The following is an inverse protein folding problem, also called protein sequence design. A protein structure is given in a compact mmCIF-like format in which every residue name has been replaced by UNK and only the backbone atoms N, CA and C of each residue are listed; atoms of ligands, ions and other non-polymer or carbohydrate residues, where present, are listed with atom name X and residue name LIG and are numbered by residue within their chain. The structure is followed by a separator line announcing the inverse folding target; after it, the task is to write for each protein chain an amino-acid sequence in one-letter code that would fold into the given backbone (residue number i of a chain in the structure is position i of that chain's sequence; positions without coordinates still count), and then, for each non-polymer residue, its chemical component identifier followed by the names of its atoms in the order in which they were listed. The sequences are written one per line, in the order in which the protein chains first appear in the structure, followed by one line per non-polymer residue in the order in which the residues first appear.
data_IF_981816700238
#
_entry.id   IF_981816700238
#
_cell.length_a   1.000
_cell.length_b   1.000
_cell.length_c   1.000
_cell.angle_alpha   90.00
_cell.angle_beta   90.00
_cell.angle_gamma   90.00
#
_symmetry.space_group_name_H-M   'P 1'
#
loop_
_entity.id
_entity.type
_entity.pdbx_description
1 polymer ?
#
# COMPACT_ATOMS: atom_id res chain seq x y z
N UNK A 1 -6.32 -34.47 2.52
CA UNK A 1 -6.61 -33.19 2.52
C UNK A 1 -6.13 -32.67 4.10
N UNK A 2 -4.63 -31.89 3.98
CA UNK A 2 -3.96 -31.31 4.53
C UNK A 2 -4.20 -31.05 5.87
N UNK A 3 -4.07 -31.44 7.11
CA UNK A 3 -4.76 -30.79 8.21
C UNK A 3 -4.25 -29.29 8.43
N UNK A 4 -5.25 -28.04 8.41
CA UNK A 4 -5.13 -27.06 8.75
C UNK A 4 -5.04 -26.72 10.41
N UNK A 5 -3.73 -26.32 10.13
CA UNK A 5 -2.95 -25.63 12.13
C UNK A 5 -3.12 -24.13 11.95
N UNK A 6 -4.08 -24.03 13.01
CA UNK A 6 -4.88 -22.70 12.90
C UNK A 6 -3.58 -22.03 14.86
N UNK A 7 -3.41 -20.84 13.71
CA UNK A 7 -3.06 -20.03 14.78
C UNK A 7 -3.35 -19.62 16.54
N UNK A 8 -2.62 -19.72 17.43
CA UNK A 8 -2.76 -20.01 18.89
C UNK A 8 -3.89 -18.89 19.32
N UNK A 9 -3.34 -17.24 18.56
CA UNK A 9 -3.99 -16.52 19.18
C UNK A 9 -5.65 -16.11 17.94
N UNK A 10 -6.44 -15.14 18.75
CA UNK A 10 -7.79 -14.59 17.98
C UNK A 10 -8.56 -16.18 17.86
N UNK A 11 -8.75 -17.33 18.79
CA UNK A 11 -9.95 -17.85 18.74
C UNK A 11 -11.41 -18.01 18.70
N UNK A 12 -11.80 -16.97 19.09
CA UNK A 12 -13.32 -16.26 18.66
C UNK A 12 -13.16 -15.73 17.04
N UNK A 13 -11.84 -14.95 16.97
CA UNK A 13 -12.32 -14.90 15.39
C UNK A 13 -12.31 -15.97 13.96
N UNK A 14 -11.19 -16.77 14.69
CA UNK A 14 -11.08 -17.93 13.54
C UNK A 14 -12.55 -18.69 14.00
N UNK A 15 -13.12 -19.07 14.70
CA UNK A 15 -14.40 -19.94 14.68
C UNK A 15 -15.37 -18.71 13.74
N UNK A 16 -15.49 -17.72 13.93
CA UNK A 16 -16.10 -16.98 12.95
C UNK A 16 -16.28 -16.64 11.64
N UNK A 17 -14.62 -16.50 11.44
CA UNK A 17 -14.21 -15.80 10.06
C UNK A 17 -13.39 -17.03 9.10
N UNK A 18 -12.94 -18.24 10.23
CA UNK A 18 -12.34 -18.95 9.58
C UNK A 18 -10.83 -18.87 9.87
N UNK A 19 -9.22 -20.02 9.31
CA UNK A 19 -8.54 -19.98 10.02
C UNK A 19 -7.71 -19.16 9.41
N UNK A 20 -6.68 -18.83 10.54
CA UNK A 20 -5.08 -18.37 10.30
C UNK A 20 -4.01 -19.56 10.23
N UNK A 21 -3.46 -19.47 9.48
CA UNK A 21 -1.90 -20.50 9.51
C UNK A 21 -0.99 -20.06 10.83
N UNK A 22 -0.81 -21.45 11.71
CA UNK A 22 0.46 -21.16 12.79
C UNK A 22 1.23 -20.81 12.68
N UNK A 23 1.85 -20.68 11.29
CA UNK A 23 3.03 -20.45 10.76
C UNK A 23 2.98 -19.09 10.55
N UNK A 24 2.45 -17.87 10.16
CA UNK A 24 2.30 -16.87 9.84
C UNK A 24 2.75 -16.23 11.34
N UNK A 25 3.92 -15.20 11.18
CA UNK A 25 4.45 -14.80 12.10
C UNK A 25 4.52 -12.97 12.25
N UNK A 26 4.21 -12.78 10.64
CA UNK A 26 4.39 -11.23 10.81
C UNK A 26 3.07 -10.80 11.21
N UNK A 27 3.08 -9.69 11.57
CA UNK A 27 1.51 -9.05 12.10
C UNK A 27 1.10 -8.34 10.77
N UNK A 28 1.73 -7.60 10.08
CA UNK A 28 0.66 -7.60 8.96
C UNK A 28 -0.23 -8.32 8.07
N UNK A 29 0.72 -9.59 8.26
CA UNK A 29 0.34 -10.64 7.45
C UNK A 29 -0.87 -11.11 8.37
N UNK A 30 -1.14 -11.28 9.46
CA UNK A 30 -1.94 -12.00 10.03
C UNK A 30 -3.41 -11.13 9.79
N UNK A 31 -2.97 -9.39 10.12
CA UNK A 31 -4.18 -8.59 10.07
C UNK A 31 -4.71 -8.89 9.00
N UNK A 32 -4.19 -8.35 7.74
CA UNK A 32 -4.31 -8.37 6.17
C UNK A 32 -4.63 -9.53 6.27
N UNK A 33 -4.70 -10.78 6.56
CA UNK A 33 -5.45 -12.02 6.32
C UNK A 33 -6.76 -12.18 7.43
N UNK A 34 -7.30 -11.49 8.36
CA UNK A 34 -7.90 -11.40 9.14
C UNK A 34 -9.00 -10.22 8.29
N UNK A 35 -8.76 -9.10 7.94
CA UNK A 35 -9.54 -8.71 6.78
C UNK A 35 -9.88 -8.66 5.65
N UNK A 36 -9.31 -10.42 5.30
CA UNK A 36 -9.65 -10.80 4.12
C UNK A 36 -11.01 -12.19 4.86
N UNK A 37 -10.70 -12.65 5.81
CA UNK A 37 -11.83 -13.45 6.52
C UNK A 37 -13.57 -12.35 6.96
N UNK A 38 -13.06 -10.83 7.25
CA UNK A 38 -14.22 -10.26 7.30
C UNK A 38 -14.98 -9.97 5.81
N UNK A 39 -14.06 -9.34 5.11
CA UNK A 39 -14.43 -8.98 3.78
C UNK A 39 -15.21 -10.93 3.02
N UNK A 40 -14.52 -11.80 2.99
CA UNK A 40 -15.59 -12.98 2.99
C UNK A 40 -16.67 -13.15 3.95
N UNK A 41 -16.93 -12.10 4.49
CA UNK A 41 -18.34 -13.07 5.69
C UNK A 41 -18.43 -13.93 5.92
N UNK A 42 -17.97 -14.87 6.16
CA UNK A 42 -18.19 -16.34 5.60
C UNK A 42 -17.21 -17.21 6.19
N UNK A 43 -17.33 -18.38 6.96
CA UNK A 43 -16.01 -19.55 7.12
C UNK A 43 -16.55 -20.31 6.42
N UNK A 44 -15.21 -20.78 5.43
CA UNK A 44 -15.32 -21.81 5.37
C UNK A 44 -13.95 -22.92 6.06
N UNK A 45 -14.93 -24.34 5.90
CA UNK A 45 -14.67 -25.44 6.75
C UNK A 45 -13.29 -25.88 6.12
N UNK A 46 -12.06 -25.70 6.57
CA UNK A 46 -11.24 -26.65 5.95
C UNK A 46 -10.17 -25.37 5.32
N UNK A 47 -10.44 -24.35 5.25
CA UNK A 47 -9.56 -23.00 4.29
C UNK A 47 -9.39 -22.11 5.43
N UNK A 48 -8.13 -21.06 5.06
CA UNK A 48 -8.12 -20.10 5.67
C UNK A 48 -8.45 -18.97 5.91
N UNK A 49 -8.60 -17.86 6.24
CA UNK A 49 -9.52 -16.46 6.05
C UNK A 49 -9.37 -16.13 4.55
N UNK A 50 -8.21 -16.40 3.87
CA UNK A 50 -8.36 -15.44 2.80
C UNK A 50 -8.26 -16.33 1.28
N UNK A 51 -8.65 -17.60 1.92
CA UNK A 51 -9.08 -18.62 0.44
C UNK A 51 -10.50 -18.64 0.49
N UNK A 52 -10.88 -18.62 -0.80
CA UNK A 52 -12.55 -18.83 -1.67
C UNK A 52 -12.23 -20.29 -2.60
N UNK A 53 -12.69 -21.15 -3.11
CA UNK A 53 -12.77 -22.05 -3.55
C UNK A 53 -13.21 -22.00 -5.34
N UNK A 54 -12.96 -23.32 -5.91
CA UNK A 54 -12.45 -22.68 -7.63
C UNK A 54 -13.43 -22.41 -8.28
N UNK A 55 -15.39 -21.97 -7.56
CA UNK A 55 -15.95 -21.23 -8.29
C UNK A 55 -16.52 -19.84 -8.05
N UNK A 56 -15.27 -19.80 -6.81
CA UNK A 56 -15.52 -17.99 -6.02
C UNK A 56 -14.83 -16.67 -6.55
N UNK A 57 -14.67 -16.97 -7.80
CA UNK A 57 -14.16 -15.65 -8.45
C UNK A 57 -14.01 -14.47 -8.58
N UNK A 58 -16.01 -14.62 -8.61
CA UNK A 58 -16.72 -13.57 -8.19
C UNK A 58 -16.79 -12.81 -6.59
N UNK A 59 -16.40 -13.69 -5.54
CA UNK A 59 -15.87 -12.79 -4.29
C UNK A 59 -14.51 -12.26 -4.33
N UNK A 60 -13.81 -13.06 -4.79
CA UNK A 60 -12.45 -12.12 -5.00
C UNK A 60 -12.34 -11.16 -6.12
N UNK A 61 -13.14 -10.64 -6.85
CA UNK A 61 -13.73 -10.02 -7.46
C UNK A 61 -14.80 -9.13 -7.11
N UNK A 62 -14.29 -8.95 -6.20
CA UNK A 62 -16.05 -7.40 -5.54
C UNK A 62 -17.00 -8.22 -5.30
N UNK A 63 -17.51 -9.16 -5.64
CA UNK A 63 -19.06 -9.43 -5.93
C UNK A 63 -19.47 -8.19 -6.60
N UNK A 64 -18.60 -8.20 -7.95
CA UNK A 64 -18.74 -7.38 -8.69
C UNK A 64 -19.00 -7.85 -10.43
N UNK A 65 -20.35 -8.46 -10.83
CA UNK A 65 -20.08 -8.69 -12.47
C UNK A 65 -19.20 -8.58 -13.18
N UNK A 66 -19.48 -7.37 -13.64
CA UNK A 66 -18.57 -6.32 -14.38
C UNK A 66 -16.98 -6.80 -14.20
N UNK A 67 -16.54 -6.39 -13.28
CA UNK A 67 -15.33 -6.59 -13.11
C UNK A 67 -14.91 -8.06 -13.00
N UNK A 68 -15.39 -9.21 -12.59
CA UNK A 68 -15.21 -10.41 -12.70
C UNK A 68 -14.99 -10.48 -14.19
N UNK A 69 -16.04 -10.46 -15.42
CA UNK A 69 -15.99 -10.47 -16.80
C UNK A 69 -14.82 -10.09 -16.96
N UNK A 70 -14.56 -8.55 -16.55
CA UNK A 70 -12.84 -8.43 -17.24
C UNK A 70 -11.75 -8.79 -16.64
N UNK A 71 -11.70 -9.37 -15.48
CA UNK A 71 -10.47 -9.54 -15.33
C UNK A 71 -10.51 -11.40 -16.09
N UNK A 72 -11.70 -11.97 -15.86
CA UNK A 72 -11.64 -13.07 -16.79
C UNK A 72 -11.21 -13.07 -18.75
N UNK A 73 -11.86 -11.70 -19.05
CA UNK A 73 -10.87 -11.44 -20.83
C UNK A 73 -9.72 -11.06 -20.69
N UNK A 74 -9.13 -10.20 -19.83
CA UNK A 74 -7.63 -9.73 -18.99
C UNK A 74 -6.97 -11.26 -19.16
N UNK A 75 -7.31 -12.24 -18.08
CA UNK A 75 -6.63 -13.44 -18.08
C UNK A 75 -6.94 -14.16 -19.46
N UNK A 76 -7.44 -14.34 -20.30
CA UNK A 76 -7.30 -14.68 -21.70
C UNK A 76 -6.21 -13.98 -22.41
N UNK A 77 -6.17 -12.56 -22.58
CA UNK A 77 -5.18 -11.59 -23.12
C UNK A 77 -4.13 -11.71 -22.66
N UNK A 78 -3.69 -12.24 -21.36
CA UNK A 78 -2.37 -12.62 -20.56
C UNK A 78 -2.22 -13.71 -21.32
N UNK A 79 -3.26 -15.10 -21.29
CA UNK A 79 -2.64 -16.27 -21.70
C UNK A 79 -2.32 -16.34 -23.53
N UNK A 80 -2.25 -14.85 -24.01
CA UNK A 80 -2.27 -15.35 -25.50
C UNK A 80 -1.27 -14.42 -25.53
N UNK A 81 -0.67 -13.69 -24.94
CA UNK A 81 0.82 -12.82 -24.64
C UNK A 81 1.69 -14.01 -23.99
N UNK A 82 1.04 -15.20 -24.45
CA UNK A 82 2.33 -16.25 -23.30
C UNK A 82 2.77 -16.24 -22.16
N UNK A 83 2.42 -14.69 -21.42
CA UNK A 83 2.44 -14.28 -19.84
C UNK A 83 1.91 -15.65 -18.93
N UNK A 84 2.54 -16.06 -17.41
CA UNK A 84 2.34 -16.45 -16.30
C UNK A 84 1.88 -15.86 -16.07
N UNK A 85 0.34 -16.82 -15.62
CA UNK A 85 -0.48 -15.88 -14.38
C UNK A 85 -0.72 -17.74 -13.63
N UNK A 86 -0.89 -17.20 -12.27
CA UNK A 86 -1.25 -18.14 -11.27
C UNK A 86 -3.00 -18.17 -11.37
N UNK A 87 -3.39 -18.73 -12.18
CA UNK A 87 -4.57 -18.34 -12.43
C UNK A 87 -5.75 -19.26 -10.88
N UNK A 88 -4.91 -20.05 -10.67
CA UNK A 88 -5.59 -20.34 -9.32
C UNK A 88 -5.74 -19.46 -8.41
N UNK A 89 -4.38 -18.84 -7.59
CA UNK A 89 -4.54 -17.82 -7.11
C UNK A 89 -5.37 -16.13 -7.79
N UNK A 90 -5.41 -15.53 -8.61
CA UNK A 90 -6.10 -14.83 -8.61
C UNK A 90 -7.33 -15.35 -8.63
N UNK A 91 -7.84 -16.63 -9.08
CA UNK A 91 -9.14 -16.86 -8.52
C UNK A 91 -9.49 -16.83 -6.89
N UNK A 92 -8.80 -18.08 -6.36
CA UNK A 92 -8.96 -17.99 -5.19
C UNK A 92 -8.51 -17.43 -4.05
N UNK A 93 -6.91 -16.93 -4.17
CA UNK A 93 -6.32 -15.93 -2.81
C UNK A 93 -6.46 -15.08 -2.62
N UNK A 94 -7.72 -14.34 -1.50
CA UNK A 94 -7.50 -13.27 -1.62
C UNK A 94 -6.85 -12.40 -0.86
N UNK A 95 -5.93 -13.13 -0.22
CA UNK A 95 -4.56 -12.03 0.43
C UNK A 95 -3.27 -12.30 -0.40
N UNK A 96 -3.44 -11.82 -1.60
CA UNK A 96 -2.51 -11.64 -2.69
C UNK A 96 -2.71 -10.14 -3.57
N UNK A 97 -1.28 -9.81 -4.07
CA UNK A 97 -1.07 -8.77 -4.76
C UNK A 97 -1.44 -8.62 -5.92
N UNK A 98 -1.92 -9.87 -6.72
CA UNK A 98 -2.36 -10.15 -7.88
C UNK A 98 -4.07 -9.93 -8.19
N UNK A 99 -4.76 -10.51 -7.21
CA UNK A 99 -5.97 -9.99 -7.34
C UNK A 99 -6.14 -8.91 -7.34
N UNK A 100 -5.30 -7.93 -6.43
CA UNK A 100 -5.49 -7.01 -5.50
C UNK A 100 -5.15 -6.08 -6.72
N UNK A 101 -3.90 -6.15 -7.73
CA UNK A 101 -3.78 -5.67 -9.28
C UNK A 101 -5.33 -5.41 -10.01
N UNK A 102 -5.83 -6.95 -10.19
CA UNK A 102 -6.86 -6.76 -10.96
C UNK A 102 -8.41 -6.05 -10.65
N UNK A 103 -8.56 -5.90 -9.19
CA UNK A 103 -9.10 -5.25 -8.41
C UNK A 103 -9.25 -3.33 -8.30
N UNK A 104 -8.12 -3.18 -8.25
CA UNK A 104 -7.77 -1.46 -8.45
C UNK A 104 -7.81 -1.12 -9.62
N UNK A 105 -7.22 -1.60 -10.21
CA UNK A 105 -6.53 -1.02 -11.90
C UNK A 105 -8.23 -1.76 -13.09
N UNK A 106 -8.40 -2.80 -12.97
CA UNK A 106 -9.11 -3.07 -14.00
C UNK A 106 -10.76 -1.58 -14.18
N UNK A 107 -11.17 -1.53 -13.04
CA UNK A 107 -12.36 -0.89 -13.19
C UNK A 107 -11.70 0.76 -13.32
N UNK A 108 -10.53 1.15 -13.27
CA UNK A 108 -10.17 2.45 -13.86
C UNK A 108 -9.99 2.08 -15.29
N UNK A 109 -10.49 1.42 -15.82
CA UNK A 109 -10.95 1.08 -17.44
C UNK A 109 -12.44 1.38 -17.87
N UNK A 110 -13.18 1.57 -16.74
CA UNK A 110 -14.80 2.03 -17.48
C UNK A 110 -14.61 3.59 -17.61
N UNK A 111 -15.72 3.60 -18.23
CA UNK A 111 -16.27 4.84 -18.53
C UNK A 111 -15.09 5.70 -19.43
N UNK A 112 -14.48 4.95 -20.62
CA UNK A 112 -13.50 5.99 -20.58
C UNK A 112 -12.49 6.71 -20.25
N UNK A 113 -11.88 5.87 -18.93
CA UNK A 113 -10.89 6.06 -18.25
C UNK A 113 -11.56 7.36 -17.48
N UNK A 114 -12.72 8.06 -17.60
CA UNK A 114 -13.25 8.88 -16.61
C UNK A 114 -12.42 9.03 -15.34
N UNK A 115 -12.36 8.07 -14.05
CA UNK A 115 -11.84 7.88 -13.08
C UNK A 115 -10.90 7.77 -12.71
N UNK A 116 -10.08 7.03 -14.34
CA UNK A 116 -8.72 6.43 -14.53
C UNK A 116 -7.75 7.83 -14.58
N UNK A 117 -8.24 8.54 -15.79
CA UNK A 117 -7.64 10.18 -15.86
C UNK A 117 -7.84 10.54 -14.75
N UNK A 118 -8.62 11.06 -14.11
CA UNK A 118 -8.95 11.74 -12.72
C UNK A 118 -7.21 10.71 -11.54
N UNK A 119 -7.43 9.57 -11.45
CA UNK A 119 -5.84 9.09 -10.32
C UNK A 119 -4.79 9.44 -11.11
N UNK A 120 -5.06 9.07 -12.35
CA UNK A 120 -3.41 9.30 -12.83
C UNK A 120 -2.89 10.78 -13.03
N UNK A 121 -3.57 11.28 -13.00
CA UNK A 121 -3.56 13.02 -13.15
C UNK A 121 -3.34 13.65 -11.67
N UNK A 122 -3.72 12.74 -10.64
CA UNK A 122 -3.65 13.52 -9.25
C UNK A 122 -2.19 12.67 -8.39
N UNK A 123 -1.79 11.31 -9.33
CA UNK A 123 -0.78 10.83 -8.64
C UNK A 123 0.53 11.37 -9.28
N UNK A 124 0.62 11.42 -10.60
CA UNK A 124 1.77 11.86 -11.36
C UNK A 124 1.23 13.93 -12.28
N UNK A 125 1.27 14.25 -11.31
CA UNK A 125 0.54 15.38 -12.09
C UNK A 125 2.06 16.35 -12.99
N UNK A 126 3.32 15.67 -12.39
CA UNK A 126 4.46 16.17 -13.51
C UNK A 126 4.51 15.41 -14.71
N UNK A 127 3.36 14.14 -14.94
CA UNK A 127 3.67 13.52 -16.45
C UNK A 127 2.92 14.51 -17.34
N UNK A 128 2.10 16.09 -17.11
CA UNK A 128 0.89 16.64 -17.83
C UNK A 128 0.45 15.48 -19.06
N UNK A 129 -0.30 14.33 -17.89
CA UNK A 129 -1.35 13.26 -18.62
C UNK A 129 -2.76 13.92 -19.05
N UNK A 130 -2.82 14.00 -20.38
CA UNK A 130 -4.05 14.22 -21.10
C UNK A 130 -4.95 13.78 -21.09
N UNK A 131 -4.58 12.52 -21.48
CA UNK A 131 -5.63 10.89 -21.15
C UNK A 131 -4.85 9.89 -21.21
N UNK A 132 -5.65 8.80 -20.35
CA UNK A 132 -5.17 7.54 -20.93
C UNK A 132 -5.71 6.43 -21.92
N UNK A 133 -4.80 5.62 -22.39
CA UNK A 133 -5.31 4.94 -23.74
C UNK A 133 -5.22 3.48 -23.33
N UNK A 134 -4.59 3.39 -22.33
CA UNK A 134 -4.96 1.42 -21.87
C UNK A 134 -4.81 1.17 -20.42
N UNK A 135 -4.48 0.36 -20.13
CA UNK A 135 -4.68 -0.65 -18.89
C UNK A 135 -4.43 -2.08 -18.62
N UNK A 136 -2.90 -2.44 -18.97
CA UNK A 136 -2.91 -3.75 -19.12
C UNK A 136 -1.76 -4.74 -18.00
N UNK A 137 -3.16 -5.69 -17.33
CA UNK A 137 -2.17 -6.59 -16.85
C UNK A 137 -1.12 -7.14 -16.90
N UNK A 138 0.06 -7.58 -16.22
CA UNK A 138 0.99 -8.74 -16.38
C UNK A 138 1.73 -8.50 -17.91
N UNK A 139 2.37 -7.31 -18.22
CA UNK A 139 2.12 -6.66 -19.32
C UNK A 139 3.52 -5.70 -19.81
N UNK A 140 4.30 -5.68 -20.65
CA UNK A 140 5.39 -4.40 -21.22
C UNK A 140 5.30 -4.16 -22.60
N UNK A 141 5.04 -3.28 -23.43
CA UNK A 141 5.77 -2.76 -24.23
C UNK A 141 6.01 -4.03 -25.00
N UNK A 142 5.20 -4.15 -26.88
CA UNK A 142 6.08 -5.29 -27.23
C UNK A 142 5.46 -6.53 -27.02
N UNK A 143 4.48 -6.83 -26.21
CA UNK A 143 4.06 -8.30 -25.65
C UNK A 143 3.27 -8.49 -26.98
N UNK A 144 2.56 -7.42 -27.41
CA UNK A 144 1.15 -7.86 -28.60
C UNK A 144 1.55 -9.31 -29.35
N UNK A 145 2.83 -9.36 -29.37
CA UNK A 145 3.45 -10.57 -30.54
C UNK A 145 3.57 -11.76 -30.12
N UNK A 146 3.36 -11.99 -28.39
CA UNK A 146 3.81 -12.65 -27.81
C UNK A 146 5.52 -12.58 -27.23
N UNK A 147 5.40 -13.08 -25.88
CA UNK A 147 6.67 -12.59 -25.07
C UNK A 147 7.98 -13.25 -25.88
N UNK A 148 7.72 -13.89 -26.79
CA UNK A 148 9.36 -14.57 -27.59
C UNK A 148 9.63 -13.45 -28.89
N UNK A 149 8.92 -12.65 -29.05
CA UNK A 149 8.63 -11.36 -30.11
C UNK A 149 8.98 -10.41 -29.78
N UNK A 150 9.05 -9.78 -28.59
CA UNK A 150 9.27 -8.70 -27.88
C UNK A 150 10.84 -7.95 -27.67
N UNK A 151 10.84 -6.91 -27.98
CA UNK A 151 12.04 -6.04 -28.50
C UNK A 151 13.15 -5.46 -27.25
N UNK A 152 12.34 -5.95 -25.72
CA UNK A 152 12.95 -6.32 -24.33
C UNK A 152 13.39 -7.43 -23.89
N UNK A 153 15.23 -7.30 -24.01
CA UNK A 153 15.96 -8.28 -23.95
C UNK A 153 16.44 -8.51 -23.04
N UNK A 154 16.26 -8.17 -21.18
CA UNK A 154 16.84 -8.74 -20.00
C UNK A 154 16.52 -9.91 -19.39
N UNK A 155 14.94 -10.24 -19.71
CA UNK A 155 14.55 -11.48 -19.62
C UNK A 155 12.72 -11.22 -19.36
N UNK A 156 12.11 -12.56 -19.01
CA UNK A 156 10.83 -12.73 -19.12
C UNK A 156 9.79 -11.79 -18.06
N UNK A 157 10.18 -11.53 -17.13
CA UNK A 157 9.40 -10.19 -16.38
C UNK A 157 8.66 -9.36 -17.21
N UNK A 158 6.97 -8.75 -16.61
CA UNK A 158 6.57 -7.77 -16.91
C UNK A 158 5.95 -6.90 -15.78
N UNK A 159 5.63 -6.05 -15.73
CA UNK A 159 4.74 -5.30 -14.70
C UNK A 159 3.64 -5.99 -14.91
N UNK A 160 3.29 -5.79 -13.35
CA UNK A 160 1.85 -6.39 -12.87
C UNK A 160 0.73 -5.71 -13.22
N UNK A 161 0.97 -4.03 -13.23
CA UNK A 161 0.20 -3.29 -14.39
C UNK A 161 0.93 -2.15 -15.32
N UNK A 162 0.53 -2.62 -16.65
CA UNK A 162 1.15 -1.04 -17.21
C UNK A 162 0.08 -0.07 -17.51
N UNK A 163 0.33 0.91 -17.36
CA UNK A 163 -0.41 2.64 -18.35
C UNK A 163 -0.04 2.77 -19.09
N UNK A 164 -0.68 3.77 -20.20
CA UNK A 164 -0.17 3.71 -20.97
C UNK A 164 -1.31 5.08 -21.25
N UNK A 165 -0.72 6.13 -21.31
CA UNK A 165 -1.53 7.45 -21.55
C UNK A 165 -0.65 8.29 -22.50
N UNK A 166 -1.40 9.16 -22.96
CA UNK A 166 -0.83 10.66 -23.90
C UNK A 166 -0.84 12.02 -22.98
N UNK A 167 0.21 12.38 -23.17
CA UNK A 167 0.53 13.42 -22.69
C UNK A 167 -0.32 14.56 -23.65
N UNK A 168 0.46 16.23 -22.56
CA UNK A 168 -0.39 17.28 -23.07
C UNK A 168 0.34 17.81 -24.70
N UNK A 169 1.03 16.90 -25.00
CA UNK A 169 2.04 17.13 -26.18
C UNK A 169 1.57 15.69 -27.28
N UNK A 170 0.58 14.97 -27.16
CA UNK A 170 0.36 14.08 -27.43
C UNK A 170 0.93 13.01 -27.70
N UNK A 171 2.64 13.30 -26.81
CA UNK A 171 3.28 11.75 -26.84
C UNK A 171 2.91 10.87 -26.10
N UNK A 172 3.21 9.90 -26.04
CA UNK A 172 2.93 8.31 -25.59
C UNK A 172 4.13 8.53 -24.30
N UNK A 173 3.64 8.27 -23.27
CA UNK A 173 4.76 7.48 -22.25
C UNK A 173 3.42 6.90 -21.22
N UNK A 174 4.44 5.47 -20.60
CA UNK A 174 4.06 4.81 -19.87
C UNK A 174 4.14 4.87 -17.85
N UNK A 175 3.62 3.94 -17.77
CA UNK A 175 3.82 4.12 -16.17
C UNK A 175 3.75 2.02 -15.96
N UNK A 176 4.78 1.66 -15.33
CA UNK A 176 4.46 0.08 -14.80
C UNK A 176 4.34 0.39 -13.33
N UNK A 177 4.02 -0.41 -12.94
CA UNK A 177 3.29 -0.72 -11.13
C UNK A 177 3.65 -2.12 -11.05
N UNK A 178 4.57 -2.55 -10.01
CA UNK A 178 4.45 -3.04 -9.00
C UNK A 178 3.87 -3.13 -8.17
N UNK A 179 2.94 -4.58 -7.78
CA UNK A 179 2.13 -4.04 -6.40
C UNK A 179 2.36 -5.09 -5.51
N UNK A 180 2.29 -4.81 -4.32
CA UNK A 180 2.55 -5.47 -3.28
C UNK A 180 1.98 -5.72 -2.15
N UNK A 181 1.26 -6.55 -1.81
CA UNK A 181 0.46 -6.94 -0.54
C UNK A 181 1.13 -6.95 0.60
N UNK A 182 1.61 -8.54 0.91
CA UNK A 182 1.90 -9.99 1.53
C UNK A 182 3.35 -10.20 1.46
N UNK A 183 3.46 -10.46 -0.11
CA UNK A 183 4.40 -10.97 -0.72
C UNK A 183 5.65 -9.91 -0.56
N UNK A 184 6.64 -10.83 -0.33
CA UNK A 184 8.07 -10.52 -0.30
C UNK A 184 8.31 -10.43 -2.08
N UNK A 185 9.82 -9.17 -1.94
CA UNK A 185 9.78 -8.93 -3.45
C UNK A 185 10.62 -10.53 -4.23
N UNK A 186 11.83 -10.47 -3.58
CA UNK A 186 12.46 -11.99 -4.50
C UNK A 186 13.21 -12.78 -3.08
N UNK A 187 12.76 -14.12 -3.59
CA UNK A 187 13.39 -15.07 -2.94
C UNK A 187 14.60 -15.60 -3.94
N UNK A 188 15.25 -14.97 -4.88
CA UNK A 188 16.07 -15.27 -5.80
C UNK A 188 17.90 -14.52 -5.40
N UNK A 189 18.45 -15.35 -5.65
CA UNK A 189 19.97 -14.56 -5.72
C UNK A 189 20.74 -14.66 -6.70
N UNK A 190 20.73 -13.47 -7.75
CA UNK A 190 21.47 -13.60 -8.71
C UNK A 190 22.45 -12.89 -8.69
N UNK A 191 23.11 -12.50 -7.82
CA UNK A 191 24.40 -12.20 -7.59
C UNK A 191 25.21 -13.90 -7.58
N UNK A 192 24.59 -15.04 -6.88
CA UNK A 192 25.24 -16.18 -6.77
C UNK A 192 25.11 -17.37 -8.12
N UNK A 193 23.87 -16.45 -9.16
CA UNK A 193 24.42 -17.07 -10.03
C UNK A 193 25.25 -16.86 -10.89
N UNK A 194 25.78 -18.11 -12.19
CA UNK A 194 27.03 -17.58 -12.71
C UNK A 194 26.81 -17.39 -14.28
N UNK A 195 27.20 -17.27 -15.26
CA UNK A 195 27.25 -17.35 -16.69
C UNK A 195 26.10 -16.04 -17.08
N UNK A 196 25.89 -16.46 -18.47
CA UNK A 196 24.12 -15.75 -18.72
C UNK A 196 23.56 -14.74 -18.10
N UNK A 197 23.31 -15.72 -16.78
CA UNK A 197 21.96 -15.26 -16.08
C UNK A 197 22.35 -14.04 -15.49
N UNK A 198 23.48 -13.78 -14.95
CA UNK A 198 24.11 -12.43 -14.49
C UNK A 198 24.90 -11.42 -15.31
N UNK A 199 25.15 -11.89 -16.22
CA UNK A 199 26.28 -11.27 -17.00
C UNK A 199 25.43 -10.38 -17.92
N UNK A 200 24.21 -11.16 -18.22
CA UNK A 200 22.98 -9.97 -18.87
C UNK A 200 22.55 -8.89 -17.99
N UNK A 201 22.63 -8.85 -16.87
CA UNK A 201 22.38 -7.76 -15.96
C UNK A 201 23.41 -6.54 -15.57
N UNK A 202 24.30 -7.98 -15.69
CA UNK A 202 25.68 -6.55 -15.59
C UNK A 202 26.03 -5.70 -16.72
N UNK A 203 25.94 -6.24 -17.83
CA UNK A 203 25.83 -6.03 -18.82
C UNK A 203 24.29 -4.81 -19.47
N UNK A 204 23.42 -4.90 -18.64
CA UNK A 204 22.51 -4.19 -18.89
C UNK A 204 22.43 -2.67 -17.63
N UNK A 205 23.26 -2.76 -16.39
CA UNK A 205 23.48 -1.89 -15.75
C UNK A 205 24.61 -0.53 -16.20
N UNK A 206 25.43 -1.51 -17.32
CA UNK A 206 26.41 -0.50 -17.89
C UNK A 206 25.92 0.16 -18.99
N UNK A 207 24.85 -0.24 -19.88
CA UNK A 207 23.71 -0.17 -21.10
C UNK A 207 23.50 1.27 -20.08
N UNK A 208 22.84 1.09 -19.12
CA UNK A 208 21.76 2.13 -18.40
C UNK A 208 22.71 2.47 -17.29
N UNK A 209 23.75 3.14 -17.77
CA UNK A 209 25.06 3.95 -16.74
C UNK A 209 24.19 5.01 -16.42
N UNK A 210 23.12 5.73 -16.63
CA UNK A 210 22.40 7.08 -16.81
C UNK A 210 21.36 7.25 -15.30
N UNK A 211 21.50 5.38 -15.33
CA UNK A 211 20.04 5.16 -14.50
C UNK A 211 21.17 4.56 -13.32
N UNK A 212 21.55 3.83 -13.56
CA UNK A 212 22.33 2.45 -12.42
C UNK A 212 23.76 3.30 -12.39
N UNK A 213 23.84 2.54 -11.20
CA UNK A 213 25.79 2.59 -10.64
C UNK A 213 26.12 1.47 -10.98
N UNK A 214 27.59 1.08 -11.40
CA UNK A 214 28.02 -0.37 -11.43
C UNK A 214 28.56 -0.74 -9.91
N UNK A 215 28.92 0.72 -9.33
CA UNK A 215 29.35 0.19 -7.31
C UNK A 215 28.02 -0.39 -6.86
N UNK A 216 26.81 -0.56 -7.08
CA UNK A 216 25.47 -1.35 -6.60
C UNK A 216 25.13 -2.69 -7.22
N UNK A 217 25.99 -2.88 -8.44
CA UNK A 217 25.54 -4.20 -8.96
C UNK A 217 25.38 -5.47 -8.05
N UNK A 218 25.75 -5.75 -7.03
CA UNK A 218 25.84 -6.83 -6.02
C UNK A 218 24.52 -6.23 -5.36
N UNK A 219 24.32 -5.24 -4.66
CA UNK A 219 22.85 -4.57 -4.32
C UNK A 219 21.57 -5.42 -5.17
N UNK A 220 21.78 -4.74 -6.59
CA UNK A 220 20.82 -5.01 -7.72
C UNK A 220 20.53 -6.27 -7.89
N UNK A 221 21.27 -7.05 -7.55
CA UNK A 221 21.33 -8.44 -7.68
C UNK A 221 20.93 -9.12 -6.39
N UNK A 222 20.86 -9.06 -5.39
CA UNK A 222 20.44 -9.73 -3.99
C UNK A 222 18.76 -10.05 -4.18
N UNK A 223 18.37 -10.71 -3.50
CA UNK A 223 16.81 -11.39 -3.27
C UNK A 223 16.23 -9.63 -3.07
N UNK A 224 16.64 -8.98 -2.10
CA UNK A 224 16.27 -8.06 -1.60
C UNK A 224 15.82 -6.57 -2.57
N UNK A 225 16.63 -6.58 -3.57
CA UNK A 225 16.39 -5.56 -4.36
C UNK A 225 16.22 -5.94 -6.15
N UNK A 226 16.88 -7.11 -6.32
CA UNK A 226 16.74 -7.27 -7.50
C UNK A 226 15.13 -7.76 -8.32
N UNK A 227 14.16 -7.75 -7.86
CA UNK A 227 12.80 -7.51 -8.24
C UNK A 227 12.48 -5.97 -8.61
N UNK A 228 12.80 -4.79 -7.81
CA UNK A 228 12.94 -3.46 -7.62
C UNK A 228 13.58 -3.11 -9.24
N UNK A 229 15.10 -3.47 -9.45
CA UNK A 229 15.77 -3.77 -10.27
C UNK A 229 14.93 -3.97 -11.69
N UNK A 230 14.67 -5.40 -11.52
CA UNK A 230 14.43 -5.47 -12.85
C UNK A 230 13.15 -4.98 -13.27
N UNK A 231 12.52 -4.29 -12.54
CA UNK A 231 11.09 -3.51 -12.97
C UNK A 231 11.78 -1.74 -13.51
N UNK A 232 12.88 -1.48 -12.61
CA UNK A 232 13.34 -0.48 -13.50
C UNK A 232 13.65 -0.23 -14.29
N UNK A 233 15.01 -1.39 -14.47
CA UNK A 233 15.65 -2.06 -15.91
C UNK A 233 14.52 -2.59 -16.90
N UNK A 234 13.18 -2.82 -17.17
CA UNK A 234 11.83 -2.55 -17.73
C UNK A 234 11.73 -1.26 -18.11
N UNK A 235 11.45 -0.34 -17.67
CA UNK A 235 11.41 1.09 -18.01
C UNK A 235 12.58 1.41 -18.80
N UNK A 236 13.89 1.21 -18.47
CA UNK A 236 14.80 1.70 -19.13
C UNK A 236 15.06 1.32 -20.48
N UNK A 237 14.54 -0.17 -20.71
CA UNK A 237 14.57 -1.00 -22.55
C UNK A 237 12.94 -0.76 -22.61
N UNK A 238 12.17 -0.22 -22.08
CA UNK A 238 10.87 0.56 -22.72
C UNK A 238 11.20 2.04 -23.71
N UNK A 239 11.97 2.75 -22.47
CA UNK A 239 12.46 4.43 -23.17
C UNK A 239 13.44 3.87 -24.04
N UNK A 240 14.31 3.27 -24.16
CA UNK A 240 15.02 3.01 -25.25
C UNK A 240 14.65 2.17 -26.72
N UNK A 241 13.82 1.38 -26.52
CA UNK A 241 13.13 0.68 -27.36
C UNK A 241 11.89 0.83 -28.30
N UNK A 242 10.97 2.12 -27.61
CA UNK A 242 10.03 2.27 -27.59
C UNK A 242 10.05 3.86 -28.15
N UNK A 243 11.16 4.70 -27.44
CA UNK A 243 11.00 5.99 -27.65
C UNK A 243 9.85 6.78 -27.20
N UNK A 244 9.55 6.39 -25.41
CA UNK A 244 8.24 6.84 -24.90
C UNK A 244 9.30 7.17 -23.19
N UNK A 245 8.40 7.77 -22.70
CA UNK A 245 8.58 8.38 -21.13
C UNK A 245 8.04 6.97 -20.57
N UNK A 246 8.40 6.80 -19.81
CA UNK A 246 8.15 5.32 -18.68
C UNK A 246 8.38 5.71 -17.30
N UNK A 247 7.92 5.55 -16.04
CA UNK A 247 8.42 5.73 -14.44
C UNK A 247 7.77 4.06 -14.12
N UNK A 248 8.54 3.68 -13.06
CA UNK A 248 8.41 2.74 -11.74
C UNK A 248 7.25 3.39 -10.96
N UNK A 249 6.41 3.02 -10.47
CA UNK A 249 5.35 2.46 -9.54
C UNK A 249 5.71 1.88 -8.81
N UNK A 250 5.47 1.34 -7.40
CA UNK A 250 5.12 0.38 -6.50
C UNK A 250 3.88 0.48 -6.11
N UNK A 251 3.02 0.03 -5.93
CA UNK A 251 1.96 -0.08 -5.00
C UNK A 251 1.88 -0.69 -3.86
N UNK A 252 2.02 -0.28 -2.38
CA UNK A 252 2.37 -1.10 -1.44
C UNK A 252 1.11 -0.63 -0.05
N UNK A 253 1.44 -1.74 0.63
CA UNK A 253 0.53 -1.82 1.87
C UNK A 253 0.79 -0.80 2.82
N UNK A 254 0.15 0.38 3.73
CA UNK A 254 0.84 0.89 4.82
C UNK A 254 1.61 0.48 5.34
N UNK A 255 0.64 -1.06 5.73
CA UNK A 255 1.20 -1.48 6.91
C UNK A 255 2.63 -2.50 7.06
N UNK A 256 2.79 -2.59 5.81
CA UNK A 256 3.89 -3.32 5.02
C UNK A 256 5.49 -2.39 5.43
N UNK A 257 5.94 -1.98 6.16
CA UNK A 257 7.00 -0.82 6.75
C UNK A 257 8.63 -1.78 6.13
N UNK A 258 8.45 -3.30 6.11
CA UNK A 258 9.54 -3.71 5.05
C UNK A 258 9.61 -3.36 3.69
N UNK A 259 8.22 -3.48 3.32
CA UNK A 259 8.06 -2.65 1.75
C UNK A 259 8.73 -1.74 1.57
N UNK A 260 7.92 -0.73 2.08
CA UNK A 260 7.95 0.99 1.91
C UNK A 260 9.50 0.90 2.14
N UNK A 261 10.32 0.43 3.32
CA UNK A 261 11.61 0.43 3.95
C UNK A 261 12.66 0.15 2.55
N UNK A 262 12.65 -0.95 1.85
CA UNK A 262 13.20 -2.17 0.85
C UNK A 262 12.83 -0.58 -0.13
N UNK A 263 12.07 0.04 -0.65
CA UNK A 263 11.87 0.34 -1.70
C UNK A 263 12.72 1.91 -1.99
N UNK A 264 12.95 2.73 -0.57
CA UNK A 264 13.66 3.83 -0.09
C UNK A 264 14.95 3.48 -0.29
N UNK A 265 15.52 2.27 0.36
CA UNK A 265 16.83 1.96 0.22
C UNK A 265 16.95 1.19 -1.51
N UNK A 266 16.37 0.87 -1.86
CA UNK A 266 16.53 1.00 -3.52
C UNK A 266 16.70 2.14 -4.39
N UNK A 267 15.37 3.41 -3.98
CA UNK A 267 15.95 4.34 -4.87
C UNK A 267 16.98 4.98 -4.47
N UNK A 268 17.68 4.87 -3.08
CA UNK A 268 18.86 5.54 -2.88
C UNK A 268 20.44 4.66 -3.63
N UNK A 269 20.14 4.02 -3.80
CA UNK A 269 20.97 2.85 -5.14
C UNK A 269 20.39 3.72 -6.45
N UNK A 270 20.01 4.24 -6.88
CA UNK A 270 19.51 4.62 -8.08
C UNK A 270 19.71 6.20 -8.74
N UNK A 271 19.68 6.32 -9.81
CA UNK A 271 19.95 8.11 -9.92
C UNK A 271 19.53 8.95 -10.38
N UNK A 272 18.05 8.77 -10.98
CA UNK A 272 17.08 9.21 -11.37
C UNK A 272 15.75 9.22 -9.86
N UNK A 273 15.77 10.28 -9.13
CA UNK A 273 14.83 10.94 -8.41
C UNK A 273 13.52 10.62 -8.52
N UNK A 274 13.05 11.06 -10.12
CA UNK A 274 11.82 10.44 -10.21
C UNK A 274 10.95 9.18 -10.53
N UNK A 275 11.66 7.92 -10.13
CA UNK A 275 11.60 6.81 -10.27
C UNK A 275 11.47 5.69 -9.18
N UNK A 276 10.66 4.76 -9.70
CA UNK A 276 10.72 3.90 -8.43
C UNK A 276 9.42 4.73 -7.26
N UNK A 277 8.44 5.22 -8.04
CA UNK A 277 7.82 5.96 -7.29
C UNK A 277 6.53 4.68 -5.83
N UNK A 278 6.62 4.88 -4.86
CA UNK A 278 6.06 3.99 -3.94
C UNK A 278 4.94 5.02 -3.88
N UNK A 279 3.63 4.39 -3.56
CA UNK A 279 2.16 4.74 -3.43
C UNK A 279 1.61 3.80 -2.95
N UNK A 280 0.84 4.30 -1.82
CA UNK A 280 0.25 3.16 -0.71
C UNK A 280 -1.50 2.91 -1.49
N UNK A 281 -1.69 2.08 -0.95
CA UNK A 281 -2.82 1.13 -1.36
C UNK A 281 -3.88 2.37 -1.35
N UNK A 282 -4.22 2.84 0.06
CA UNK A 282 -5.03 4.13 0.29
C UNK A 282 -4.91 4.97 -0.56
N UNK A 283 -3.75 5.91 -1.48
CA UNK A 283 -3.51 6.75 -1.76
C UNK A 283 -4.33 6.02 -3.18
N UNK A 284 -4.15 5.52 -3.83
CA UNK A 284 -4.67 5.36 -5.30
C UNK A 284 -6.38 4.97 -4.86
N UNK A 285 -7.09 4.19 -4.22
CA UNK A 285 -7.84 3.72 -3.79
C UNK A 285 -8.97 5.22 -3.48
N UNK A 286 -8.58 5.90 -2.43
CA UNK A 286 -9.12 7.16 -2.16
C UNK A 286 -9.29 8.10 -3.48
N UNK A 287 -9.10 8.45 -4.31
CA UNK A 287 -9.05 8.96 -5.22
C UNK A 287 -10.49 8.96 -5.86
N UNK A 288 -10.42 7.79 -6.55
CA UNK A 288 -11.50 7.04 -7.34
C UNK A 288 -12.78 7.10 -6.19
N UNK A 289 -13.06 6.80 -4.86
CA UNK A 289 -14.24 7.30 -4.11
C UNK A 289 -14.33 8.73 -3.80
N UNK A 290 -13.27 9.05 -4.45
CA UNK A 290 -13.81 11.09 -3.97
C UNK A 290 -13.82 11.52 -5.58
N UNK A 291 -13.80 10.93 -6.78
CA UNK A 291 -14.35 11.57 -7.79
C UNK A 291 -15.13 11.09 -8.45
N UNK A 292 -15.40 9.98 -8.10
CA UNK A 292 -16.93 8.92 -8.55
C UNK A 292 -18.28 9.57 -7.60
N UNK A 293 -17.93 10.57 -7.29
CA UNK A 293 -19.54 10.95 -6.43
C UNK A 293 -20.73 10.94 -7.80
N UNK A 294 -21.00 11.03 -8.40
CA UNK A 294 -21.84 10.88 -9.47
C UNK A 294 -21.94 9.66 -10.42
N UNK A 295 -21.12 8.29 -9.49
CA UNK A 295 -20.84 7.30 -10.26
C UNK A 295 -20.93 6.24 -8.90
N UNK A 296 -22.26 5.90 -8.41
CA UNK A 296 -22.32 5.41 -7.38
C UNK A 296 -21.76 3.42 -7.15
N UNK A 297 -21.76 3.09 -8.21
CA UNK A 297 -21.35 1.71 -8.89
C UNK A 297 -19.63 1.79 -8.29
N UNK A 298 -19.07 2.50 -8.92
CA UNK A 298 -17.63 2.76 -9.25
C UNK A 298 -17.34 3.62 -7.65
N UNK A 299 -17.71 4.33 -7.04
CA UNK A 299 -17.93 4.97 -5.51
C UNK A 299 -17.53 3.61 -4.34
N UNK A 300 -18.83 2.68 -4.19
CA UNK A 300 -18.86 1.89 -3.95
C UNK A 300 -18.05 0.83 -3.90
N UNK A 301 -18.19 0.25 -5.43
CA UNK A 301 -17.13 -0.56 -5.84
C UNK A 301 -15.37 -0.53 -4.56
N UNK A 302 -14.81 1.06 -4.90
CA UNK A 302 -13.23 1.56 -4.50
C UNK A 302 -13.46 1.50 -2.94
N UNK A 303 -15.08 1.59 -1.93
CA UNK A 303 -14.91 1.58 -0.43
C UNK A 303 -15.02 0.07 -0.30
N UNK A 304 -15.11 -1.15 -1.20
CA UNK A 304 -15.36 -2.02 -0.72
C UNK A 304 -13.66 -2.22 -1.04
N UNK A 305 -13.29 -2.15 -1.50
CA UNK A 305 -11.70 -2.18 -2.05
C UNK A 305 -10.83 -1.69 -0.66
N UNK A 306 -10.93 -0.42 -0.55
CA UNK A 306 -10.40 0.22 0.64
C UNK A 306 -10.60 -1.08 1.99
N UNK A 307 -12.09 -1.36 2.39
CA UNK A 307 -12.47 -2.30 3.37
C UNK A 307 -12.00 -3.40 3.33
N UNK A 308 -11.42 -3.99 2.40
CA UNK A 308 -10.73 -5.13 2.09
C UNK A 308 -9.45 -4.92 2.37
N UNK A 309 -8.94 -4.30 1.84
CA UNK A 309 -6.79 -3.68 2.01
C UNK A 309 -6.67 -3.00 2.69
N UNK A 310 -6.92 -1.93 3.49
CA UNK A 310 -6.92 -0.69 4.04
C UNK A 310 -7.47 -0.63 5.19
N UNK A 311 -8.81 -1.27 5.81
CA UNK A 311 -9.71 -0.44 6.83
C UNK A 311 -9.40 -0.99 7.65
N UNK A 312 -8.04 -1.41 8.41
CA UNK A 312 -7.64 -2.06 9.71
C UNK A 312 -8.10 -1.10 10.87
N UNK A 313 -8.96 -0.28 11.09
CA UNK A 313 -10.14 0.41 11.87
C UNK A 313 -10.98 -0.24 12.25
N UNK A 314 -11.66 -1.22 10.95
CA UNK A 314 -13.04 -2.34 10.87
C UNK A 314 -12.53 -3.59 11.50
N UNK A 315 -11.24 -3.86 11.29
CA UNK A 315 -10.69 -5.35 11.74
C UNK A 315 -10.64 -4.66 13.09
N UNK A 316 -9.69 -3.97 14.09
CA UNK A 316 -10.10 -3.49 15.32
C UNK A 316 -11.19 -3.45 15.86
N UNK A 317 -12.19 -2.69 15.31
CA UNK A 317 -13.69 -3.19 15.71
C UNK A 317 -13.84 -4.54 16.18
N UNK A 318 -13.46 -4.99 15.02
CA UNK A 318 -13.84 -6.15 15.19
C UNK A 318 -13.80 -7.43 15.88
N UNK A 319 -12.55 -6.86 16.30
CA UNK A 319 -11.67 -7.74 17.44
C UNK A 319 -12.08 -7.84 18.80
N UNK A 320 -12.39 -6.01 19.43
CA UNK A 320 -12.80 -5.57 20.06
C UNK A 320 -13.97 -6.34 20.53
N UNK A 321 -15.07 -6.05 20.01
CA UNK A 321 -16.80 -6.71 19.85
C UNK A 321 -16.58 -8.13 20.58
N UNK A 322 -15.39 -8.72 19.79
CA UNK A 322 -15.55 -10.59 20.16
C UNK A 322 -14.76 -10.82 21.44
N UNK A 323 -13.78 -9.83 21.90
CA UNK A 323 -12.91 -10.40 23.67
C UNK A 323 -14.52 -9.49 24.12
N UNK A 324 -14.82 -10.77 25.29
CA UNK A 324 -15.77 -10.67 26.68
C UNK A 324 -15.10 -9.19 27.25
N UNK A 325 -14.77 -8.20 27.35
CA UNK A 325 -14.46 -7.40 28.37
C UNK A 325 -14.66 -7.38 29.69
N UNK A 326 -13.92 -7.82 30.38
CA UNK A 326 -14.10 -7.76 31.76
C UNK A 326 -13.35 -6.34 31.70
N UNK A 327 -14.01 -4.82 31.76
CA UNK A 327 -13.60 -3.89 32.03
C UNK A 327 -12.76 -3.87 33.29
N UNK A 328 -10.97 -3.93 33.51
CA UNK A 328 -10.39 -3.64 33.74
C UNK A 328 -10.22 -2.07 34.23
N UNK A 329 -11.14 -1.36 34.87
CA UNK A 329 -10.82 0.04 35.07
C UNK A 329 -9.99 1.06 34.55
N UNK A 330 -10.69 1.95 33.58
CA UNK A 330 -9.87 2.85 32.62
C UNK A 330 -8.93 3.48 33.44
N UNK A 331 -8.21 3.93 32.73
CA UNK A 331 -7.14 5.09 33.05
C UNK A 331 -7.00 6.51 32.96
N UNK A 332 -8.92 6.76 32.15
CA UNK A 332 -8.71 8.45 31.87
C UNK A 332 -9.52 9.05 32.72
N UNK A 333 -9.64 8.72 34.17
CA UNK A 333 -9.61 9.73 34.92
C UNK A 333 -8.95 11.07 35.37
N UNK A 334 -7.56 10.88 34.83
CA UNK A 334 -6.45 11.90 34.93
C UNK A 334 -6.50 13.00 33.89
N UNK A 335 -7.01 13.12 32.97
CA UNK A 335 -6.77 14.48 31.84
C UNK A 335 -7.42 15.64 32.19
N UNK A 336 -6.68 16.59 32.71
CA UNK A 336 -6.59 17.88 32.96
C UNK A 336 -6.61 19.02 31.70
N UNK A 337 -7.55 19.94 31.89
CA UNK A 337 -7.35 21.02 30.34
C UNK A 337 -6.06 21.49 30.44
N UNK A 338 -5.48 21.35 31.66
CA UNK A 338 -3.57 21.73 31.61
C UNK A 338 -2.83 20.92 31.21
N UNK A 339 -3.42 19.73 30.73
CA UNK A 339 -2.12 18.64 30.20
C UNK A 339 -2.83 18.94 28.96
N UNK A 340 -3.14 19.78 27.90
CA UNK A 340 -3.63 20.03 26.98
C UNK A 340 -1.91 21.22 26.32
N UNK A 341 -1.26 20.95 24.99
CA UNK A 341 -0.19 21.97 25.58
C UNK A 341 -0.23 23.35 25.01
N UNK A 342 0.12 24.29 25.91
CA UNK A 342 -0.09 26.03 26.11
C UNK A 342 0.77 26.87 25.23
N UNK A 343 1.65 25.68 24.55
CA UNK A 343 3.05 26.24 23.75
C UNK A 343 2.77 25.91 22.41
N UNK A 344 3.26 26.68 21.39
CA UNK A 344 4.18 26.40 19.95
C UNK A 344 5.40 25.21 20.00
N UNK A 345 5.66 24.98 20.92
CA UNK A 345 6.50 24.20 21.41
C UNK A 345 6.21 22.65 20.59
N UNK A 346 6.70 21.86 19.65
CA UNK A 346 6.54 20.69 19.28
C UNK A 346 7.17 19.35 20.40
N UNK A 347 7.74 20.14 20.82
CA UNK A 347 8.20 18.67 21.93
C UNK A 347 7.55 18.61 23.17
N UNK A 348 6.16 19.55 23.44
CA UNK A 348 5.44 19.68 24.31
C UNK A 348 4.06 18.63 23.69
N UNK A 349 3.77 19.17 22.33
CA UNK A 349 2.84 18.22 21.29
C UNK A 349 3.50 16.75 21.47
N UNK A 350 4.40 16.75 21.34
CA UNK A 350 5.12 15.33 21.05
C UNK A 350 4.92 14.19 22.01
N UNK A 351 5.40 14.65 23.11
CA UNK A 351 5.60 14.25 24.57
C UNK A 351 3.88 14.11 25.10
N UNK A 352 2.97 14.61 24.51
CA UNK A 352 1.50 14.48 24.78
C UNK A 352 0.68 13.33 24.15
N UNK A 353 1.35 13.46 22.69
CA UNK A 353 1.14 12.65 21.76
C UNK A 353 1.69 11.01 22.17
N UNK A 354 2.94 11.05 22.90
CA UNK A 354 3.97 9.83 23.26
C UNK A 354 2.80 8.65 24.51
N UNK A 355 2.11 9.83 25.26
CA UNK A 355 1.13 9.70 26.83
C UNK A 355 0.17 8.64 26.16
N UNK A 356 -0.63 9.00 24.81
CA UNK A 356 -1.34 8.22 24.01
C UNK A 356 -1.03 6.77 23.13
N UNK A 357 0.70 7.30 23.18
CA UNK A 357 1.19 5.56 22.40
C UNK A 357 1.83 4.74 23.43
N UNK A 358 2.62 4.97 24.36
CA UNK A 358 3.28 4.23 25.08
C UNK A 358 2.63 3.31 25.62
N UNK A 359 1.12 2.85 25.50
CA UNK A 359 0.54 1.43 25.91
C UNK A 359 0.75 0.79 24.79
N UNK A 360 1.62 1.28 24.04
CA UNK A 360 1.63 -0.39 22.85
C UNK A 360 3.20 -0.13 22.84
N UNK A 361 3.81 -0.70 23.50
CA UNK A 361 5.07 -1.40 23.49
C UNK A 361 6.11 -1.00 22.86
N UNK A 362 6.78 -0.10 23.86
CA UNK A 362 7.90 -0.04 23.39
C UNK A 362 9.15 -0.18 24.32
N UNK A 363 10.50 -0.89 24.55
CA UNK A 363 11.35 -1.18 25.44
C UNK A 363 11.91 -0.39 25.70
N UNK A 364 12.33 0.53 26.87
CA UNK A 364 13.18 1.91 26.88
C UNK A 364 14.16 2.40 26.23
N UNK A 365 15.21 1.89 25.90
CA UNK A 365 16.24 1.89 25.17
C UNK A 365 15.93 2.39 23.49
N UNK A 366 15.00 2.08 23.45
CA UNK A 366 14.48 2.05 21.67
C UNK A 366 13.30 3.58 21.68
N UNK A 367 13.01 4.43 22.87
CA UNK A 367 12.61 5.34 23.51
C UNK A 367 13.26 6.41 23.58
N UNK A 368 14.71 5.98 24.35
CA UNK A 368 15.66 6.86 24.20
C UNK A 368 16.37 7.20 23.27
N UNK A 369 16.44 6.60 21.84
CA UNK A 369 17.75 6.25 21.00
C UNK A 369 16.68 7.57 19.76
N UNK A 370 15.10 6.77 19.72
CA UNK A 370 14.48 7.89 18.62
C UNK A 370 14.64 9.23 19.85
N UNK A 371 14.05 9.34 20.68
CA UNK A 371 14.36 10.86 21.15
C UNK A 371 14.92 11.69 21.40
N UNK A 372 16.15 11.20 21.30
CA UNK A 372 17.89 11.61 21.40
C UNK A 372 17.82 12.31 19.42
N UNK A 373 17.17 11.47 18.41
CA UNK A 373 17.19 11.75 16.91
C UNK A 373 16.39 12.77 16.82
N UNK A 374 15.38 12.62 17.09
CA UNK A 374 14.73 13.89 16.98
C UNK A 374 14.84 15.19 17.98
N UNK A 375 15.70 15.05 19.11
CA UNK A 375 16.00 16.36 19.93
C UNK A 375 16.67 16.92 19.28
N UNK A 376 17.96 16.16 18.47
CA UNK A 376 18.82 17.14 17.71
C UNK A 376 18.26 17.42 16.18
N UNK A 377 16.81 16.91 15.59
CA UNK A 377 16.39 17.15 15.12
C UNK A 377 15.74 18.76 14.66
N UNK A 378 14.80 18.38 15.88
CA UNK A 378 14.04 19.89 16.52
C UNK A 378 14.64 21.06 16.49
N UNK A 379 16.21 20.79 17.45
CA UNK A 379 16.50 22.22 17.96
C UNK A 379 17.17 23.05 16.59
N UNK A 380 16.84 21.99 15.05
CA UNK A 380 17.63 23.02 14.06
C UNK A 380 16.74 23.90 13.39
N UNK A 381 15.09 23.37 13.87
CA UNK A 381 13.75 23.97 13.38
C UNK A 381 13.04 24.85 14.31
N UNK A 382 13.10 25.53 14.72
CA UNK A 382 12.47 26.38 15.83
C UNK A 382 11.75 26.97 15.09
N UNK A 383 10.85 27.16 14.17
CA UNK A 383 10.31 27.76 13.60
C UNK A 383 9.21 27.30 12.79
N UNK A 384 7.79 27.04 13.01
CA UNK A 384 7.20 26.58 12.04
C UNK A 384 5.90 26.73 12.85
N UNK A 385 5.32 27.49 11.88
CA UNK A 385 4.13 28.32 11.78
C UNK A 385 2.86 28.18 12.63
N UNK A 386 2.11 29.22 13.17
CA UNK A 386 1.05 29.27 14.66
C UNK A 386 -0.63 28.69 13.73
N UNK A 387 -1.03 28.36 12.47
CA UNK A 387 -1.79 28.08 11.80
C UNK A 387 -2.09 26.68 12.26
N UNK A 388 -1.52 25.76 12.33
CA UNK A 388 -1.73 24.28 12.51
C UNK A 388 -2.32 24.09 13.95
N UNK A 389 -1.01 25.11 14.60
CA UNK A 389 -1.83 24.70 16.33
C UNK A 389 -2.88 25.29 16.25
N UNK A 390 -3.48 26.25 15.92
CA UNK A 390 -4.65 27.04 16.00
C UNK A 390 -6.10 26.02 15.63
N UNK A 391 -5.38 25.60 14.32
CA UNK A 391 -6.49 24.47 13.89
C UNK A 391 -7.02 23.25 14.69
N UNK A 392 -5.49 22.81 15.29
CA UNK A 392 -5.52 21.71 16.24
C UNK A 392 -6.74 21.90 17.59
N UNK A 393 -6.07 23.11 17.97
CA UNK A 393 -6.80 23.92 19.06
C UNK A 393 -8.77 24.32 18.85
N UNK A 394 -8.72 24.72 18.03
CA UNK A 394 -9.83 24.77 17.37
C UNK A 394 -10.80 24.08 17.24
N UNK A 395 -10.22 22.64 16.76
CA UNK A 395 -10.71 20.74 16.45
C UNK A 395 -11.24 20.62 18.53
N UNK A 396 -10.03 20.66 18.75
CA UNK A 396 -10.44 20.50 20.33
C UNK A 396 -10.94 20.94 21.37
N UNK A 397 -11.29 22.49 21.25
CA UNK A 397 -11.64 23.56 21.74
C UNK A 397 -13.49 23.22 21.51
N UNK A 398 -14.00 23.05 20.26
CA UNK A 398 -14.83 23.08 20.17
C UNK A 398 -15.86 21.72 20.29
N UNK A 399 -15.01 20.63 20.52
CA UNK A 399 -15.50 19.37 20.92
C UNK A 399 -15.87 19.39 22.65
N UNK A 400 -14.91 19.96 23.09
CA UNK A 400 -15.06 20.14 24.75
C UNK A 400 -16.81 20.63 24.92
N UNK A 401 -16.39 21.39 24.44
CA UNK A 401 -18.08 22.45 24.47
C UNK A 401 -18.88 21.32 23.87
N UNK A 402 -19.27 20.97 23.11
CA UNK A 402 -20.57 19.86 22.00
C UNK A 402 -20.52 19.04 23.48
N UNK A 403 -19.70 18.38 23.70
CA UNK A 403 -19.76 16.92 24.77
C UNK A 403 -20.57 17.33 26.08
N UNK A 404 -20.15 18.50 26.38
CA UNK A 404 -20.87 18.44 27.73
C UNK A 404 -19.68 17.57 28.75
N UNK A 405 -18.95 17.37 28.43
CA UNK A 405 -17.90 16.41 29.27
C UNK A 405 -17.93 16.81 30.61
N UNK A 406 -18.10 16.54 31.79
CA UNK A 406 -18.90 16.30 33.30
C UNK A 406 -17.30 15.49 33.73
N UNK A 407 -16.77 16.49 34.60
CA UNK A 407 -15.62 15.36 35.25
C UNK A 407 -15.05 14.34 35.59
N UNK A 408 -16.60 13.24 35.37
CA UNK A 408 -16.39 12.36 36.35
C UNK A 408 -16.87 10.94 35.81
N UNK A 409 -17.69 11.08 34.42
CA UNK A 409 -18.07 9.93 33.49
C UNK A 409 -16.71 9.34 32.82
N UNK A 410 -16.59 8.11 32.77
CA UNK A 410 -15.81 7.10 31.65
C UNK A 410 -15.97 7.57 30.47
N UNK A 411 -14.70 7.56 29.29
CA UNK A 411 -15.09 8.11 28.53
C UNK A 411 -15.81 6.47 27.57
N UNK A 412 -16.29 6.80 26.55
CA UNK A 412 -16.99 6.04 25.40
C UNK A 412 -16.18 5.46 24.09
N UNK A 413 -16.49 4.51 23.64
CA UNK A 413 -15.85 4.25 22.54
C UNK A 413 -15.51 5.18 21.57
N UNK A 414 -16.41 6.22 21.18
CA UNK A 414 -16.26 7.23 19.65
C UNK A 414 -15.09 8.35 20.40
N UNK A 415 -15.17 8.42 21.77
CA UNK A 415 -14.22 9.01 22.15
C UNK A 415 -12.81 8.65 22.21
N UNK A 416 -12.18 7.47 22.50
CA UNK A 416 -11.56 7.55 21.79
C UNK A 416 -10.65 6.48 20.41
N UNK A 417 -11.84 6.17 19.72
CA UNK A 417 -11.32 6.30 18.10
C UNK A 417 -11.24 7.57 17.61
N UNK A 418 -12.23 8.39 18.34
CA UNK A 418 -11.25 10.03 18.05
C UNK A 418 -10.02 10.21 18.19
N UNK A 419 -9.59 10.16 19.52
CA UNK A 419 -8.42 10.72 20.13
C UNK A 419 -7.48 9.77 18.78
N UNK A 420 -7.74 8.75 18.30
CA UNK A 420 -6.75 7.38 17.22
C UNK A 420 -7.11 8.52 16.15
N UNK A 421 -8.00 9.02 15.90
CA UNK A 421 -8.13 10.26 14.22
C UNK A 421 -7.43 11.37 14.52
N UNK A 422 -7.40 12.15 15.91
CA UNK A 422 -6.84 12.78 16.06
C UNK A 422 -4.74 12.57 16.08
N UNK A 423 -4.91 11.59 16.04
CA UNK A 423 -3.66 11.51 16.29
C UNK A 423 -3.50 11.19 15.23
N UNK A 424 -3.85 10.35 14.20
CA UNK A 424 -3.55 10.28 12.59
C UNK A 424 -3.65 11.36 12.12
N UNK A 425 -4.25 12.34 12.30
CA UNK A 425 -4.31 13.69 11.23
C UNK A 425 -3.19 14.58 12.03
N UNK A 426 -2.63 14.48 13.41
CA UNK A 426 -1.21 15.20 13.41
C UNK A 426 0.12 14.49 12.76
N UNK A 427 -0.15 13.56 12.84
CA UNK A 427 0.86 12.22 11.86
C UNK A 427 0.74 12.50 10.38
N UNK A 428 -0.09 13.06 10.24
CA UNK A 428 -0.22 13.30 8.67
C UNK A 428 0.15 14.52 8.57
N UNK A 429 -0.14 15.49 8.92
CA UNK A 429 0.41 17.16 9.14
C UNK A 429 1.65 17.16 9.41
N UNK A 430 2.50 16.35 10.06
CA UNK A 430 3.63 16.07 10.52
C UNK A 430 4.25 15.76 9.11
N UNK A 431 3.75 14.95 8.47
CA UNK A 431 4.02 13.84 7.32
C UNK A 431 4.29 14.51 6.39
N UNK A 432 3.10 15.38 5.79
CA UNK A 432 3.13 16.39 4.74
C UNK A 432 3.93 17.24 5.18
N UNK A 433 4.26 18.06 5.79
CA UNK A 433 4.94 19.50 6.33
C UNK A 433 6.64 18.81 5.89
N UNK A 434 6.96 18.15 6.13
CA UNK A 434 8.08 17.30 6.22
C UNK A 434 8.52 16.94 5.16
N UNK A 435 7.09 16.80 3.69
CA UNK A 435 7.54 16.14 2.43
C UNK A 435 7.53 17.80 1.53
N UNK A 436 6.84 19.05 2.03
CA UNK A 436 6.77 20.14 1.53
C UNK A 436 7.89 21.03 1.34
N UNK A 437 8.62 20.98 2.27
CA UNK A 437 9.98 21.79 2.29
C UNK A 437 11.09 21.18 2.01
N UNK A 438 11.09 19.92 1.28
CA UNK A 438 12.16 19.10 0.51
C UNK A 438 12.42 19.77 -0.78
#
# INVERSE_FOLDING_TARGET
MRKIVQHKKFKEFQDKFGAIPASDKNDHIIRSRMLQGIYRNQKIENAYCNYVFEDSGFVNFMRNERLESDSKKELEAIKKRERLTDEKRLLENLLSSQPMAFNIFLPLKWNNFEVGNAVFKELFPFLNIKQLVDIKMEYVPGDDFGKNNRKITTDNSCFDVYVEYKNENDKIGGIGIEVKYTESFSKSDYWKETGYKKDRYIDAIKRYSSQFSEKYTKEYLQPTYNQLFRNQLLTEEVKDKFNMDCLLAVVYSEEDFKCIDTVNEFRDLIKLENSCIPISISQIVQIPIKTSVNQPEIKRLYENIYNRYCNYDLLNKEILLNEKTEITKPFVEDICISDVPSSINWKEIFDFAQTFDINRHYKPKEVSEKTTYFKIHFRKHEQIISESVTELRAILSNYIKEENLNRDSNPNYEQFAFIGRIISKINNIIYNKLWEDR
#
